data_IF_741125213346
#
_entry.id   IF_741125213346
#
_cell.length_a   1.000
_cell.length_b   1.000
_cell.length_c   1.000
_cell.angle_alpha   90.00
_cell.angle_beta   90.00
_cell.angle_gamma   90.00
#
_symmetry.space_group_name_H-M   'P 1'
#
loop_
_entity.id
_entity.type
_entity.pdbx_description
1 polymer ?
#
# COMPACT_ATOMS: atom_id res chain seq x y z
N UNK A 1 -36.88 9.84 -40.65
CA UNK A 1 -37.02 8.42 -39.53
C UNK A 1 -36.20 7.82 -39.58
N UNK A 2 -35.02 8.52 -38.37
CA UNK A 2 -35.25 7.46 -36.74
C UNK A 2 -34.34 6.52 -36.81
N UNK A 3 -33.28 6.06 -36.18
CA UNK A 3 -32.55 6.66 -35.48
C UNK A 3 -31.80 5.16 -35.38
N UNK A 4 -29.96 5.66 -35.39
CA UNK A 4 -29.39 5.29 -33.94
C UNK A 4 -29.52 4.52 -33.67
N UNK A 5 -28.01 3.45 -33.31
CA UNK A 5 -28.07 2.77 -32.19
C UNK A 5 -25.95 3.09 -32.24
N UNK A 6 -25.41 3.98 -32.18
CA UNK A 6 -24.29 4.11 -31.42
C UNK A 6 -24.08 3.54 -30.03
N UNK A 7 -23.67 3.09 -29.27
CA UNK A 7 -23.21 2.50 -28.32
C UNK A 7 -22.27 0.98 -28.26
N UNK A 8 -21.10 1.42 -27.63
CA UNK A 8 -20.65 1.94 -26.68
C UNK A 8 -19.50 2.02 -26.60
N UNK A 9 -18.27 3.01 -26.42
CA UNK A 9 -16.69 3.33 -26.05
C UNK A 9 -16.85 3.37 -24.59
N UNK A 10 -17.41 2.47 -23.91
CA UNK A 10 -16.62 2.88 -22.61
C UNK A 10 -15.32 2.60 -22.24
N UNK A 11 -14.84 3.77 -22.11
CA UNK A 11 -13.32 4.33 -21.66
C UNK A 11 -13.48 3.97 -20.27
N UNK A 12 -13.73 2.88 -19.62
CA UNK A 12 -12.71 3.05 -18.05
C UNK A 12 -12.18 1.66 -17.50
N UNK A 13 -10.82 1.49 -18.27
CA UNK A 13 -9.59 0.45 -17.96
C UNK A 13 -9.57 0.55 -16.52
N UNK A 14 -10.63 -0.27 -15.70
CA UNK A 14 -11.04 -0.77 -14.10
C UNK A 14 -10.47 -1.70 -13.92
N UNK A 15 -9.13 -1.96 -13.74
CA UNK A 15 -8.00 -2.73 -13.31
C UNK A 15 -9.18 -3.10 -11.86
N UNK A 16 -9.01 -4.67 -11.93
CA UNK A 16 -9.38 -5.47 -10.76
C UNK A 16 -8.47 -4.77 -9.69
N UNK A 17 -8.85 -4.21 -8.27
CA UNK A 17 -8.33 -4.28 -7.49
C UNK A 17 -7.50 -5.95 -7.10
N UNK A 18 -6.03 -5.91 -6.93
CA UNK A 18 -5.40 -6.81 -6.64
C UNK A 18 -4.87 -6.72 -5.08
N UNK A 19 -5.71 -8.00 -4.10
CA UNK A 19 -5.70 -8.11 -2.96
C UNK A 19 -4.36 -9.26 -2.78
N UNK A 20 -3.41 -8.99 -1.74
CA UNK A 20 -2.55 -9.66 -1.60
C UNK A 20 -2.56 -10.89 0.01
N UNK A 21 -2.57 -11.71 -0.58
CA UNK A 21 -2.86 -12.89 0.61
C UNK A 21 -1.88 -12.54 1.64
N UNK A 22 -1.97 -13.48 3.19
CA UNK A 22 -0.49 -13.04 4.09
C UNK A 22 0.63 -13.69 3.83
N UNK A 23 0.68 -14.69 2.73
CA UNK A 23 2.10 -15.56 2.33
C UNK A 23 2.27 -14.60 1.34
N UNK A 24 1.94 -13.98 0.56
CA UNK A 24 2.08 -12.76 -0.55
C UNK A 24 3.40 -12.07 0.30
N UNK A 25 2.55 -11.19 1.02
CA UNK A 25 2.74 -9.91 1.94
C UNK A 25 4.50 -10.54 2.84
N UNK A 26 4.25 -11.69 3.07
CA UNK A 26 5.27 -12.48 4.02
C UNK A 26 6.97 -12.37 2.58
N UNK A 27 6.34 -12.55 1.55
CA UNK A 27 7.54 -12.77 0.88
C UNK A 27 7.42 -11.07 0.45
N UNK A 28 6.61 -10.28 -0.05
CA UNK A 28 7.21 -8.90 -0.18
C UNK A 28 8.19 -8.29 1.32
N UNK A 29 7.93 -8.40 2.50
CA UNK A 29 8.34 -8.02 3.61
C UNK A 29 10.18 -8.81 3.69
N UNK A 30 10.09 -9.81 2.95
CA UNK A 30 11.46 -10.30 3.36
C UNK A 30 12.24 -9.75 2.16
N UNK A 31 11.22 -10.04 0.93
CA UNK A 31 12.55 -9.28 -0.14
C UNK A 31 12.85 -7.71 -0.06
N UNK A 32 11.83 -7.09 0.55
CA UNK A 32 12.04 -5.69 1.32
C UNK A 32 13.18 -5.52 2.22
N UNK A 33 13.64 -6.40 3.05
CA UNK A 33 14.33 -7.01 3.89
C UNK A 33 16.02 -6.96 3.62
N UNK A 34 15.72 -6.70 2.08
CA UNK A 34 16.94 -7.65 1.03
C UNK A 34 17.47 -6.60 -0.08
N UNK A 35 16.40 -5.11 0.33
CA UNK A 35 16.94 -4.55 -0.44
C UNK A 35 18.61 -3.43 -0.65
N UNK A 36 19.22 -3.91 -1.28
CA UNK A 36 20.24 -2.84 -1.43
C UNK A 36 19.99 -0.92 -0.94
N UNK A 37 20.85 -0.97 0.16
CA UNK A 37 20.99 0.36 1.01
C UNK A 37 22.34 0.75 1.32
N UNK A 38 22.53 2.04 0.74
CA UNK A 38 23.62 2.81 0.42
C UNK A 38 24.36 3.34 2.69
N UNK A 39 23.22 3.56 2.86
CA UNK A 39 23.00 3.93 4.34
C UNK A 39 22.47 2.72 5.15
N UNK A 40 22.09 1.50 4.74
CA UNK A 40 21.07 0.81 5.79
C UNK A 40 19.43 0.94 6.26
N UNK A 41 19.26 2.21 5.55
CA UNK A 41 18.07 2.65 6.32
C UNK A 41 16.68 1.98 5.38
N UNK A 42 16.73 1.05 3.54
CA UNK A 42 15.80 0.70 3.43
C UNK A 42 15.33 -0.44 3.62
N UNK A 43 16.18 -1.24 3.81
CA UNK A 43 15.67 -2.97 4.27
C UNK A 43 15.00 -2.68 5.50
N UNK A 44 14.82 -1.37 6.35
CA UNK A 44 14.47 -1.57 7.68
C UNK A 44 13.00 -0.56 7.45
N UNK A 45 13.26 0.56 6.92
CA UNK A 45 11.81 1.35 6.42
C UNK A 45 11.26 0.67 5.39
N UNK A 46 11.35 0.03 4.66
CA UNK A 46 10.27 -0.63 3.49
C UNK A 46 9.88 -2.07 4.10
N UNK A 47 10.28 -3.15 4.62
CA UNK A 47 9.23 -3.91 5.43
C UNK A 47 8.89 -3.58 6.75
N UNK A 48 8.74 -2.15 7.09
CA UNK A 48 8.12 -1.60 8.26
C UNK A 48 7.08 -1.21 7.61
N UNK A 49 7.15 -0.41 6.50
CA UNK A 49 6.40 0.32 6.11
C UNK A 49 4.78 -0.65 5.17
N UNK A 50 5.58 -1.63 4.59
CA UNK A 50 4.39 -2.30 3.91
C UNK A 50 3.55 -3.41 5.24
N UNK A 51 4.67 -4.30 6.25
CA UNK A 51 4.22 -4.39 6.95
C UNK A 51 3.02 -3.97 8.10
N UNK A 52 3.14 -2.48 8.52
CA UNK A 52 1.83 -1.37 8.96
C UNK A 52 1.15 -1.25 7.74
N UNK A 53 1.25 -1.09 6.98
CA UNK A 53 0.18 -0.87 5.75
C UNK A 53 -0.98 -2.55 5.69
N UNK A 54 -0.19 -3.50 5.79
CA UNK A 54 -0.98 -4.46 5.67
C UNK A 54 -1.88 -4.94 6.98
N UNK A 55 -1.49 -4.07 7.92
CA UNK A 55 -2.15 -4.81 9.21
C UNK A 55 -3.05 -3.43 9.64
N UNK A 56 -2.73 -2.57 9.31
CA UNK A 56 -3.95 -1.69 9.30
C UNK A 56 -4.62 -0.96 8.22
N UNK A 57 -4.24 -1.46 7.17
CA UNK A 57 -5.45 -1.17 5.92
C UNK A 57 -4.95 0.54 5.23
N UNK A 58 -4.08 1.34 6.29
CA UNK A 58 -3.38 2.40 5.21
C UNK A 58 -3.32 2.43 4.20
N UNK A 59 -4.08 3.64 3.29
CA UNK A 59 -3.56 4.25 1.94
C UNK A 59 -2.36 4.69 2.00
N UNK A 60 -1.17 4.51 0.52
CA UNK A 60 -0.79 4.68 0.61
C UNK A 60 -0.08 6.18 1.39
N UNK A 61 -0.50 7.33 0.80
CA UNK A 61 -0.57 8.74 1.06
C UNK A 61 -0.69 8.58 2.99
N UNK A 62 -1.60 8.04 2.70
CA UNK A 62 -1.68 8.23 4.62
C UNK A 62 -0.82 7.55 5.44
N UNK A 63 -0.01 6.59 5.03
CA UNK A 63 1.63 6.37 5.29
C UNK A 63 2.51 6.92 5.34
N UNK A 64 2.41 7.56 4.15
CA UNK A 64 3.74 8.70 3.76
C UNK A 64 3.52 9.87 4.78
N UNK A 65 2.31 10.08 4.94
CA UNK A 65 2.17 11.72 6.40
C UNK A 65 2.59 11.09 7.12
N UNK A 66 2.45 9.96 8.28
CA UNK A 66 2.60 10.07 9.48
C UNK A 66 4.11 10.70 9.95
N UNK A 67 4.23 11.07 10.87
CA UNK A 67 5.25 12.21 11.57
C UNK A 67 5.28 11.15 12.70
N UNK A 68 6.53 11.53 13.40
CA UNK A 68 6.57 10.76 15.10
C UNK A 68 5.53 10.64 15.96
N UNK A 69 4.50 11.83 16.22
CA UNK A 69 3.39 12.23 17.09
C UNK A 69 1.82 11.49 16.70
N UNK A 70 2.27 10.85 15.43
CA UNK A 70 1.32 10.24 14.93
C UNK A 70 1.17 8.82 15.51
N UNK A 71 2.14 8.32 16.50
CA UNK A 71 2.43 6.94 16.73
C UNK A 71 2.56 6.90 18.37
N UNK A 72 1.93 6.44 19.27
CA UNK A 72 1.54 6.16 20.59
C UNK A 72 2.14 4.73 20.57
N UNK A 73 3.38 4.56 20.75
CA UNK A 73 4.16 3.46 21.28
C UNK A 73 4.15 2.81 22.72
N UNK A 74 3.11 3.58 23.45
CA UNK A 74 2.84 3.16 24.66
C UNK A 74 1.38 2.34 24.46
N UNK A 75 0.70 3.25 24.18
CA UNK A 75 -1.15 2.21 23.62
C UNK A 75 -1.02 1.94 22.60
N UNK A 76 0.17 1.52 21.63
CA UNK A 76 0.01 0.74 20.57
C UNK A 76 -0.75 1.12 19.53
N UNK A 77 -0.90 2.18 19.83
CA UNK A 77 -2.09 3.23 18.55
C UNK A 77 -1.15 4.01 17.48
N UNK A 78 -1.87 4.04 16.12
CA UNK A 78 -1.56 4.73 15.00
C UNK A 78 -2.58 6.17 14.91
N UNK A 79 -2.43 7.37 14.85
CA UNK A 79 -3.36 8.15 14.41
C UNK A 79 -3.46 8.67 13.06
N UNK A 80 -4.13 9.03 12.19
CA UNK A 80 -4.05 9.00 10.96
C UNK A 80 -4.97 10.54 10.68
#
# INVERSE_FOLDING_TARGET
MHQSTELQKVGRNSRLPIIYSSIEIGQILHQASRLPSVNGIRRLTYPTLFGLMAVTGLRISEALTLDRDDVDFTQDIITI
#
